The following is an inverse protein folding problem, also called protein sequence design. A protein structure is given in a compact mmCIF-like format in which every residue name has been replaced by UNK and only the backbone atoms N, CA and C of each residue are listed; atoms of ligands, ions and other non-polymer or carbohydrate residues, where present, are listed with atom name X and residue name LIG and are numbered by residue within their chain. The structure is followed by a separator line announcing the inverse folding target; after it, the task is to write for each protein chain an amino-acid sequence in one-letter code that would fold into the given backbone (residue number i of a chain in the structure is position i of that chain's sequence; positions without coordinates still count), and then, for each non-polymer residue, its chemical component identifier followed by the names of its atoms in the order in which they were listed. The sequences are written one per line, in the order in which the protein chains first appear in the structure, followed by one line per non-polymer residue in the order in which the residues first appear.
data_IF_130891864545
#
_entry.id   IF_130891864545
#
_cell.length_a   1.000
_cell.length_b   1.000
_cell.length_c   1.000
_cell.angle_alpha   90.00
_cell.angle_beta   90.00
_cell.angle_gamma   90.00
#
_symmetry.space_group_name_H-M   'P 1'
#
loop_
_entity.id
_entity.type
_entity.pdbx_description
1 polymer ?
#
# COMPACT_ATOMS: atom_id res chain seq x y z
N UNK A 1 -24.00 4.39 -20.31
CA UNK A 1 -24.15 4.66 -18.84
C UNK A 1 -23.80 3.85 -17.84
N UNK A 2 -23.04 4.17 -17.11
CA UNK A 2 -21.96 3.54 -16.46
C UNK A 2 -22.71 3.91 -14.59
N UNK A 3 -23.11 3.06 -14.02
CA UNK A 3 -23.48 3.38 -12.44
C UNK A 3 -21.99 3.64 -11.94
N UNK A 4 -22.05 4.46 -10.99
CA UNK A 4 -21.04 4.67 -9.88
C UNK A 4 -21.07 3.52 -8.70
N UNK A 5 -20.37 2.51 -8.41
CA UNK A 5 -20.01 1.60 -7.95
C UNK A 5 -19.61 2.03 -5.94
N UNK A 6 -20.86 2.43 -5.41
CA UNK A 6 -20.42 3.01 -4.27
C UNK A 6 -21.69 2.44 -3.49
N UNK A 7 -21.23 1.14 -2.99
CA UNK A 7 -22.23 0.68 -1.85
C UNK A 7 -21.93 -0.42 -0.98
N UNK A 8 -21.04 0.22 -0.25
CA UNK A 8 -20.68 -0.54 0.98
C UNK A 8 -20.40 0.46 2.99
N UNK A 9 -21.17 -0.14 3.44
CA UNK A 9 -21.06 0.49 4.69
C UNK A 9 -20.04 1.77 4.73
N UNK A 10 -19.90 2.92 4.66
CA UNK A 10 -19.31 4.11 4.97
C UNK A 10 -19.04 3.48 6.58
N UNK A 11 -18.52 3.08 6.90
CA UNK A 11 -17.41 3.24 8.31
C UNK A 11 -16.81 4.60 8.24
N UNK A 12 -17.35 5.41 9.13
CA UNK A 12 -16.89 7.30 9.08
C UNK A 12 -15.50 6.85 9.52
N UNK A 13 -14.38 7.02 8.92
CA UNK A 13 -13.29 7.60 9.27
C UNK A 13 -13.39 9.06 10.60
N UNK A 14 -14.38 8.95 11.37
CA UNK A 14 -14.84 10.08 12.38
C UNK A 14 -13.63 10.04 13.32
N UNK A 15 -12.79 12.03 12.88
CA UNK A 15 -11.75 11.89 13.79
C UNK A 15 -9.99 11.95 13.80
N UNK A 16 -9.66 11.46 12.89
CA UNK A 16 -8.20 11.06 12.54
C UNK A 16 -7.52 12.27 12.22
N UNK A 17 -6.61 12.84 13.62
CA UNK A 17 -6.08 13.76 13.67
C UNK A 17 -4.74 13.07 12.38
N UNK A 18 -4.82 13.44 11.45
CA UNK A 18 -4.11 13.02 9.91
C UNK A 18 -2.54 12.65 9.95
N UNK A 19 -2.69 11.27 9.65
CA UNK A 19 -1.27 11.25 9.44
C UNK A 19 -0.91 10.39 7.76
N UNK A 20 0.32 10.82 6.99
CA UNK A 20 1.21 10.44 6.41
C UNK A 20 0.99 9.41 4.73
N UNK A 21 1.44 10.32 3.97
CA UNK A 21 1.48 9.72 2.53
C UNK A 21 2.85 8.96 2.34
N UNK A 22 2.83 7.92 1.99
CA UNK A 22 4.22 6.94 1.85
C UNK A 22 4.44 6.95 0.71
N UNK A 23 4.92 7.89 -0.11
CA UNK A 23 5.74 7.73 -1.75
C UNK A 23 6.48 6.71 -2.13
N UNK A 24 5.46 5.65 -2.21
CA UNK A 24 6.55 4.86 -3.49
C UNK A 24 6.45 4.80 -4.60
N UNK A 25 7.41 5.46 -5.12
CA UNK A 25 7.41 4.78 -7.10
C UNK A 25 8.23 3.31 -6.90
N UNK A 26 7.44 2.40 -7.41
CA UNK A 26 8.38 1.32 -7.85
C UNK A 26 8.65 1.21 -9.41
N UNK A 27 10.03 1.03 -9.50
CA UNK A 27 10.35 0.96 -10.99
C UNK A 27 9.81 -0.95 -10.95
N UNK A 28 8.84 -1.46 -11.85
CA UNK A 28 8.84 -2.47 -12.40
C UNK A 28 9.46 -2.71 -13.46
N UNK A 29 10.35 -3.64 -13.50
CA UNK A 29 10.99 -3.48 -14.87
C UNK A 29 10.00 -4.66 -15.53
N UNK A 30 9.23 -3.45 -16.77
CA UNK A 30 7.77 -4.24 -17.06
C UNK A 30 7.12 -5.43 -17.10
N UNK A 31 6.24 -5.09 -15.95
CA UNK A 31 5.67 -6.63 -15.31
C UNK A 31 5.19 -7.36 -16.55
N UNK A 32 4.81 -6.81 -18.03
CA UNK A 32 4.37 -8.07 -18.49
C UNK A 32 5.70 -8.78 -19.55
N UNK A 33 7.08 -8.09 -19.13
CA UNK A 33 8.31 -9.03 -19.91
C UNK A 33 9.27 -9.63 -18.49
N UNK A 34 8.54 -9.10 -17.25
CA UNK A 34 9.50 -10.71 -16.21
C UNK A 34 8.57 -11.70 -15.69
N UNK A 35 6.95 -10.91 -15.51
CA UNK A 35 5.93 -11.79 -14.92
C UNK A 35 5.28 -12.32 -15.50
N UNK A 36 4.44 -11.44 -16.94
CA UNK A 36 4.20 -12.37 -17.91
C UNK A 36 4.09 -13.13 -18.36
N UNK A 37 5.69 -13.46 -18.67
CA UNK A 37 6.56 -14.38 -19.57
C UNK A 37 6.86 -15.30 -18.69
N UNK A 38 7.76 -14.61 -17.51
CA UNK A 38 8.10 -16.00 -16.33
C UNK A 38 7.72 -16.10 -14.68
N UNK A 39 6.58 -15.72 -14.72
CA UNK A 39 5.78 -16.22 -13.65
C UNK A 39 4.62 -16.71 -13.86
N UNK A 40 4.15 -17.69 -14.01
CA UNK A 40 2.58 -18.46 -13.95
C UNK A 40 1.47 -17.57 -13.04
N UNK A 41 0.52 -17.35 -13.71
CA UNK A 41 -0.29 -16.70 -13.19
C UNK A 41 -0.81 -17.19 -11.39
N UNK A 42 -0.65 -18.25 -11.00
CA UNK A 42 -1.14 -19.21 -9.97
C UNK A 42 0.11 -18.54 -8.60
N UNK A 43 1.21 -18.68 -9.29
CA UNK A 43 2.16 -18.09 -8.54
C UNK A 43 2.31 -16.30 -8.13
N UNK A 44 1.82 -15.78 -9.39
CA UNK A 44 1.40 -14.46 -9.15
C UNK A 44 0.17 -14.11 -7.91
N UNK A 45 -0.59 -14.87 -8.21
CA UNK A 45 -1.90 -15.02 -6.84
C UNK A 45 -1.79 -15.04 -5.75
N UNK A 46 -0.69 -16.34 -5.68
CA UNK A 46 0.02 -16.86 -4.26
C UNK A 46 0.89 -15.63 -3.69
N UNK A 47 1.76 -14.76 -4.48
CA UNK A 47 2.41 -13.56 -4.35
C UNK A 47 1.71 -12.34 -3.35
N UNK A 48 0.43 -12.47 -4.59
CA UNK A 48 -0.36 -10.71 -4.00
C UNK A 48 -1.15 -11.77 -2.47
N UNK A 49 -2.14 -12.78 -3.09
CA UNK A 49 -2.90 -13.35 -2.40
C UNK A 49 -4.37 -13.40 -2.60
N UNK A 50 -4.50 -12.95 -4.06
CA UNK A 50 -5.90 -12.81 -4.59
C UNK A 50 -5.82 -13.39 -6.13
N UNK A 51 -6.92 -14.03 -6.60
CA UNK A 51 -6.83 -13.84 -8.26
C UNK A 51 -7.22 -12.87 -8.61
N UNK A 52 -6.25 -13.22 -9.90
CA UNK A 52 -6.05 -11.92 -10.55
C UNK A 52 -6.93 -11.18 -11.02
N UNK A 53 -7.77 -12.37 -11.72
CA UNK A 53 -9.14 -11.53 -12.61
C UNK A 53 -10.32 -11.21 -12.14
N UNK A 54 -10.62 -12.17 -10.53
CA UNK A 54 -12.03 -12.08 -10.18
C UNK A 54 -12.02 -11.12 -8.72
N UNK A 55 -10.17 -11.05 -8.66
CA UNK A 55 -10.04 -10.38 -7.20
C UNK A 55 -10.44 -11.07 -6.13
N UNK A 56 -10.83 -12.23 -6.17
CA UNK A 56 -11.27 -12.71 -4.98
C UNK A 56 -10.24 -13.30 -4.02
N UNK A 57 -10.21 -12.85 -2.89
CA UNK A 57 -9.34 -13.51 -1.82
C UNK A 57 -9.08 -15.20 -1.99
N UNK A 58 -7.54 -15.33 -1.67
CA UNK A 58 -7.76 -17.17 -1.48
C UNK A 58 -7.92 -17.41 -0.28
N UNK A 59 -8.49 -18.59 -0.15
CA UNK A 59 -8.66 -19.24 0.99
C UNK A 59 -7.99 -19.03 1.68
N UNK A 60 -7.42 -19.39 3.37
CA UNK A 60 -6.36 -18.87 4.89
C UNK A 60 -5.35 -20.10 4.29
N UNK A 61 -6.29 -21.81 4.16
CA UNK A 61 -5.25 -22.59 3.85
C UNK A 61 -4.58 -22.51 2.65
N UNK A 62 -4.55 -21.98 1.48
CA UNK A 62 -3.84 -21.26 0.14
C UNK A 62 -2.91 -20.14 0.10
N UNK A 63 -3.00 -19.30 1.16
CA UNK A 63 -2.37 -18.81 1.41
C UNK A 63 -0.98 -18.89 1.80
N UNK A 64 0.23 -18.33 1.29
CA UNK A 64 1.56 -18.31 1.84
C UNK A 64 1.67 -17.35 2.44
N UNK A 65 2.47 -17.67 3.74
CA UNK A 65 3.08 -17.03 4.64
C UNK A 65 3.79 -15.26 4.38
N UNK A 66 4.18 -15.37 3.19
CA UNK A 66 4.88 -14.08 2.26
C UNK A 66 3.90 -13.67 1.51
N UNK A 67 2.86 -14.16 1.63
CA UNK A 67 1.70 -13.28 0.56
C UNK A 67 1.70 -11.96 0.78
N UNK A 68 1.40 -10.48 -0.27
CA UNK A 68 1.38 -9.26 0.60
C UNK A 68 0.27 -9.23 1.07
N UNK A 69 -1.11 -9.94 0.69
CA UNK A 69 -2.05 -9.43 1.68
C UNK A 69 -2.18 -10.28 3.08
N UNK A 70 -1.38 -11.46 3.12
CA UNK A 70 -0.58 -11.54 4.73
C UNK A 70 -0.29 -11.02 5.51
N UNK A 71 1.16 -10.33 4.77
CA UNK A 71 2.28 -9.43 5.60
C UNK A 71 1.98 -8.08 6.04
N UNK A 72 0.75 -7.36 4.91
CA UNK A 72 0.08 -6.27 5.07
C UNK A 72 -0.73 -6.05 6.01
N UNK A 73 -1.55 -7.37 6.57
CA UNK A 73 -2.70 -7.21 7.41
C UNK A 73 -2.41 -7.75 8.85
N UNK A 74 -2.31 -6.67 9.58
CA UNK A 74 -2.24 -6.21 10.92
C UNK A 74 -2.77 -5.94 11.80
N UNK A 75 -2.49 -7.27 12.91
CA UNK A 75 -3.83 -6.91 13.67
C UNK A 75 -3.19 -6.44 15.68
N UNK A 76 -4.12 -5.53 16.38
CA UNK A 76 -3.47 -5.60 17.53
C UNK A 76 -4.93 -5.87 18.28
N UNK A 77 -4.09 -5.85 19.56
CA UNK A 77 -5.97 -6.51 20.60
C UNK A 77 -6.96 -6.75 20.02
N UNK A 78 -6.66 -7.93 19.07
CA UNK A 78 -7.83 -8.56 18.47
C UNK A 78 -8.33 -7.50 17.21
N UNK A 79 -8.10 -6.60 16.81
CA UNK A 79 -8.56 -5.77 15.76
C UNK A 79 -7.53 -5.64 14.44
N UNK A 80 -8.15 -5.75 12.97
CA UNK A 80 -7.54 -5.20 12.33
C UNK A 80 -7.04 -3.99 11.59
N UNK A 81 -5.85 -3.65 12.37
CA UNK A 81 -5.07 -2.39 11.94
C UNK A 81 -5.56 -1.71 10.46
N UNK A 82 -5.93 -1.20 9.61
CA UNK A 82 -6.46 -0.55 8.05
C UNK A 82 -5.52 0.53 8.45
N UNK A 83 -5.49 0.75 6.62
CA UNK A 83 -5.37 2.13 6.38
C UNK A 83 -5.34 1.86 4.95
N UNK A 84 -5.75 3.46 4.55
CA UNK A 84 -6.52 3.70 3.19
C UNK A 84 -5.67 4.11 2.51
N UNK A 85 -6.05 3.12 1.13
CA UNK A 85 -4.59 3.28 0.62
C UNK A 85 -5.53 3.84 -1.56
N UNK A 86 -4.71 4.78 -1.95
CA UNK A 86 -5.00 5.35 -3.30
C UNK A 86 -3.98 4.89 -4.23
N UNK A 87 -3.69 3.60 -4.77
CA UNK A 87 -2.12 3.62 -5.27
C UNK A 87 -2.95 3.74 -6.86
N UNK A 88 -1.67 5.07 -7.74
CA UNK A 88 -1.79 5.08 -8.81
C UNK A 88 -0.79 4.61 -9.67
N UNK A 89 -1.07 3.71 -10.89
CA UNK A 89 -0.54 3.60 -11.73
C UNK A 89 0.34 4.31 -12.34
N UNK A 90 1.75 4.30 -12.64
CA UNK A 90 2.44 5.90 -13.97
C UNK A 90 3.50 4.78 -14.42
N UNK A 91 3.98 5.39 -15.68
CA UNK A 91 5.25 5.14 -16.68
C UNK A 91 5.43 5.40 -17.67
N UNK A 92 6.47 5.42 -18.40
CA UNK A 92 6.82 5.49 -19.93
C UNK A 92 7.46 4.78 -20.58
N UNK A 93 6.21 4.30 -21.50
CA UNK A 93 6.19 3.39 -22.63
C UNK A 93 7.75 3.45 -23.22
N UNK A 94 8.17 4.39 -23.79
CA UNK A 94 9.68 4.14 -24.69
C UNK A 94 10.90 4.30 -24.09
N UNK A 95 10.83 4.61 -22.71
CA UNK A 95 11.65 4.04 -21.27
C UNK A 95 11.50 2.56 -20.75
N UNK A 96 10.39 2.04 -20.85
CA UNK A 96 10.19 0.65 -20.43
C UNK A 96 9.83 0.71 -18.95
N UNK A 97 9.48 2.00 -18.68
CA UNK A 97 9.27 2.23 -16.87
C UNK A 97 8.05 1.58 -16.81
N UNK A 98 7.25 1.28 -16.15
CA UNK A 98 6.28 0.98 -15.13
C UNK A 98 6.39 0.83 -13.77
N UNK A 99 5.47 1.32 -13.54
CA UNK A 99 5.21 1.54 -12.08
C UNK A 99 4.12 1.89 -11.25
N UNK A 100 3.89 2.17 -9.77
CA UNK A 100 3.15 2.11 -8.72
C UNK A 100 3.79 2.89 -7.92
N UNK A 101 2.65 4.00 -7.90
CA UNK A 101 2.44 5.48 -6.93
C UNK A 101 2.26 4.65 -5.72
N UNK A 102 2.62 4.25 -5.09
CA UNK A 102 2.08 3.74 -3.43
C UNK A 102 1.42 5.19 -2.76
N UNK A 103 0.50 5.29 -2.05
CA UNK A 103 -0.07 6.55 -0.95
C UNK A 103 -0.56 5.39 0.09
N UNK A 104 -0.26 5.73 1.11
CA UNK A 104 -1.32 5.32 2.47
C UNK A 104 -1.52 6.52 3.13
N UNK A 105 -2.68 6.23 3.75
CA UNK A 105 -3.25 7.47 5.25
C UNK A 105 -3.33 6.48 6.38
N UNK A 106 -3.07 6.99 7.53
CA UNK A 106 -3.27 6.31 8.75
C UNK A 106 -3.59 6.93 9.90
N UNK A 107 -4.02 6.55 11.15
CA UNK A 107 -4.22 6.99 12.41
C UNK A 107 -3.02 7.37 13.13
N UNK A 108 -1.69 6.61 12.64
CA UNK A 108 -0.57 6.55 13.21
C UNK A 108 0.43 5.65 12.16
N UNK A 109 1.45 6.65 11.93
CA UNK A 109 2.36 6.09 10.90
C UNK A 109 3.02 4.75 11.43
N UNK A 110 2.72 4.06 12.53
CA UNK A 110 3.24 3.19 13.27
C UNK A 110 2.87 1.69 12.67
N UNK A 111 1.68 1.91 12.26
CA UNK A 111 0.89 1.10 11.76
C UNK A 111 1.12 0.83 9.95
N UNK A 112 1.33 1.75 9.10
CA UNK A 112 2.27 1.35 7.86
C UNK A 112 4.10 1.25 8.16
N UNK A 113 4.47 1.79 9.13
CA UNK A 113 5.58 1.26 9.34
C UNK A 113 5.95 -0.28 9.59
N UNK A 114 4.97 -0.86 10.61
CA UNK A 114 4.77 -2.06 10.90
C UNK A 114 4.43 -3.00 9.16
N UNK A 115 3.74 -2.57 8.75
CA UNK A 115 3.65 -3.44 7.00
C UNK A 115 4.49 -2.88 6.55
N UNK A 116 5.34 -2.02 6.40
CA UNK A 116 6.59 -2.40 5.49
C UNK A 116 7.81 -2.92 6.51
N UNK A 117 8.00 -3.05 7.61
CA UNK A 117 8.67 -3.73 8.10
C UNK A 117 8.57 -5.46 7.48
N UNK A 118 7.20 -5.75 8.46
CA UNK A 118 6.80 -7.02 7.69
C UNK A 118 7.00 -7.17 5.94
N UNK A 119 6.84 -6.36 4.88
CA UNK A 119 7.24 -6.45 3.81
C UNK A 119 8.73 -6.61 3.26
N UNK A 120 9.75 -5.55 4.17
CA UNK A 120 10.96 -5.13 3.54
C UNK A 120 11.50 -6.84 4.61
N UNK A 121 11.58 -6.71 5.82
CA UNK A 121 12.06 -7.65 6.17
C UNK A 121 11.79 -9.13 6.58
N UNK A 122 10.36 -9.46 6.53
CA UNK A 122 9.63 -10.41 6.78
C UNK A 122 9.11 -10.22 8.65
N UNK A 123 8.07 -11.36 8.23
CA UNK A 123 7.45 -12.05 9.47
C UNK A 123 6.89 -13.75 9.28
N UNK A 124 8.21 -14.41 10.31
CA UNK A 124 9.12 -13.85 10.62
C UNK A 124 10.66 -13.43 9.87
N UNK A 125 11.63 -12.77 10.86
CA UNK A 125 12.77 -12.18 9.62
C UNK A 125 13.09 -13.44 8.84
N UNK A 126 13.51 -12.76 7.30
CA UNK A 126 13.82 -13.71 6.38
C UNK A 126 12.24 -14.09 5.38
N UNK A 127 11.13 -13.84 6.06
CA UNK A 127 10.05 -14.54 5.09
C UNK A 127 9.18 -12.84 4.43
N UNK A 128 10.19 -12.40 3.54
CA UNK A 128 9.53 -11.38 3.56
C UNK A 128 8.40 -10.95 2.37
N UNK A 129 8.00 -9.84 1.31
CA UNK A 129 6.91 -10.00 0.59
C UNK A 129 7.75 -10.10 -0.87
N UNK A 130 7.14 -11.25 -1.45
CA UNK A 130 7.70 -11.48 -3.09
C UNK A 130 7.17 -10.35 -3.74
N UNK A 131 6.18 -9.07 -3.74
CA UNK A 131 5.89 -8.22 -4.46
C UNK A 131 7.14 -7.27 -4.82
N UNK A 132 7.87 -7.33 -3.57
CA UNK A 132 9.47 -6.51 -3.85
C UNK A 132 10.13 -7.30 -4.67
N UNK A 133 10.09 -8.39 -4.73
CA UNK A 133 11.55 -9.05 -6.19
C UNK A 133 10.77 -8.42 -7.51
N UNK A 134 9.61 -7.63 -7.78
CA UNK A 134 9.29 -7.16 -9.00
C UNK A 134 9.31 -5.92 -8.86
N UNK A 135 9.59 -5.11 -7.73
CA UNK A 135 8.81 -4.07 -6.93
C UNK A 135 9.70 -3.33 -6.35
N UNK A 136 10.73 -2.08 -7.08
CA UNK A 136 11.85 -1.50 -5.85
C UNK A 136 11.29 -0.13 -6.09
N UNK A 137 11.42 -0.13 -4.60
CA UNK A 137 11.00 1.72 -4.19
C UNK A 137 11.89 2.37 -4.92
N UNK A 138 12.01 3.56 -5.10
CA UNK A 138 13.00 4.75 -5.35
C UNK A 138 12.53 5.82 -4.62
N UNK A 139 11.55 6.18 -4.17
CA UNK A 139 11.46 7.42 -3.36
C UNK A 139 10.72 6.28 -2.05
N UNK A 140 10.63 7.80 -0.89
CA UNK A 140 9.92 7.24 0.46
C UNK A 140 10.12 8.83 1.10
N UNK A 141 8.92 8.83 1.70
CA UNK A 141 9.07 10.35 2.31
C UNK A 141 7.66 9.53 3.54
N UNK A 142 7.37 10.71 4.50
CA UNK A 142 6.83 10.65 5.46
C UNK A 142 5.87 11.84 5.93
N UNK A 143 4.60 12.20 5.67
CA UNK A 143 4.62 13.54 5.35
C UNK A 143 3.01 13.73 6.51
N UNK A 144 3.24 14.95 6.97
CA UNK A 144 1.82 15.21 8.49
C UNK A 144 0.56 15.74 7.20
N UNK A 145 -0.55 15.26 7.58
CA UNK A 145 -1.90 15.89 6.70
C UNK A 145 -2.60 16.53 7.40
N UNK A 146 -2.30 17.99 8.26
CA UNK A 146 -3.30 18.94 8.98
C UNK A 146 -4.75 19.06 8.77
N UNK A 147 -5.32 19.18 9.97
CA UNK A 147 -6.88 19.69 9.88
C UNK A 147 -6.84 20.71 8.79
N UNK A 148 -8.13 21.15 8.13
CA UNK A 148 -8.41 21.99 7.29
C UNK A 148 -8.30 23.22 7.96
N UNK A 149 -8.72 23.41 9.43
CA UNK A 149 -8.93 24.19 10.40
C UNK A 149 -7.19 24.54 10.97
N UNK A 150 -6.68 24.06 11.06
CA UNK A 150 -4.90 23.77 10.82
C UNK A 150 -4.33 24.69 9.73
N UNK A 151 -4.69 24.16 9.11
CA UNK A 151 -4.32 25.06 7.23
C UNK A 151 -4.29 26.52 7.29
N UNK A 152 -6.05 26.69 7.52
CA UNK A 152 -6.87 28.01 7.62
C UNK A 152 -6.48 28.86 8.50
N UNK A 153 -5.76 28.54 9.32
CA UNK A 153 -4.87 29.24 10.14
C UNK A 153 -3.87 29.87 10.87
N UNK A 154 -2.83 28.41 10.06
CA UNK A 154 -1.25 29.15 9.48
C UNK A 154 -1.35 30.52 8.93
N UNK A 155 -0.77 31.70 9.40
CA UNK A 155 -0.31 32.69 8.94
C UNK A 155 1.22 32.99 8.39
N UNK A 156 1.37 34.08 7.53
CA UNK A 156 2.78 33.50 7.43
C UNK A 156 3.58 34.42 8.30
N UNK A 157 3.98 34.13 9.71
CA UNK A 157 5.27 34.47 10.51
C UNK A 157 4.80 33.77 11.80
N UNK A 158 3.61 32.77 12.07
CA UNK A 158 2.93 32.39 13.03
C UNK A 158 3.83 31.03 13.31
N UNK A 159 4.96 30.39 12.83
CA UNK A 159 5.72 29.51 12.93
C UNK A 159 7.36 30.39 13.69
N UNK A 160 6.80 30.09 15.23
CA UNK A 160 8.27 30.22 15.75
C UNK A 160 8.22 28.77 16.53
N UNK A 161 9.21 28.09 15.86
CA UNK A 161 9.35 26.94 16.80
C UNK A 161 9.64 27.17 17.90
N UNK A 162 9.17 26.01 18.96
CA UNK A 162 9.50 25.74 19.96
C UNK A 162 11.36 25.64 20.47
#
# INVERSE_FOLDING_TARGET
MRRPFFAGPRRRISRARGWIILCHRHRAAAWDRLFGAAIPVEQQEKIIGRKKLSDIELADAEKPSFAHNVLTNIEENGEQLEILRDNMPFGDIGKGEFGTYFIGYARSPSRIERMLQNMCVGNPPGNYDRLLDVSRAVTRSLFFVPTRSFLDAVTPGSLRAP
#
